data_IF_036520798908
#
_entry.id   IF_036520798908
#
_cell.length_a   1.000
_cell.length_b   1.000
_cell.length_c   1.000
_cell.angle_alpha   90.00
_cell.angle_beta   90.00
_cell.angle_gamma   90.00
#
_symmetry.space_group_name_H-M   'P 1'
#
loop_
_entity.id
_entity.type
_entity.pdbx_description
1 polymer ?
#
# COMPACT_ATOMS: atom_id res chain seq x y z
N UNK A 1 13.49 -9.15 -25.24
CA UNK A 1 14.54 -10.36 -24.86
C UNK A 1 13.88 -11.29 -23.43
N UNK A 2 14.11 -12.43 -23.77
CA UNK A 2 14.20 -13.09 -22.82
C UNK A 2 14.67 -13.36 -20.94
N UNK A 3 14.75 -14.00 -20.16
CA UNK A 3 14.81 -13.99 -18.76
C UNK A 3 16.61 -14.73 -18.97
N UNK A 4 17.89 -13.13 -17.84
CA UNK A 4 18.87 -13.64 -18.48
C UNK A 4 19.56 -14.51 -17.35
N UNK A 5 20.53 -15.08 -16.85
CA UNK A 5 21.15 -15.51 -15.77
C UNK A 5 21.86 -14.41 -14.82
N UNK A 6 21.61 -14.57 -13.86
CA UNK A 6 22.58 -13.47 -12.99
C UNK A 6 24.34 -13.66 -13.10
N UNK A 7 24.59 -14.94 -13.25
CA UNK A 7 25.48 -15.68 -13.27
C UNK A 7 26.44 -15.14 -15.13
N UNK A 8 25.36 -14.75 -15.61
CA UNK A 8 25.96 -14.51 -17.05
C UNK A 8 26.34 -12.88 -17.53
N UNK A 9 25.77 -12.15 -15.94
CA UNK A 9 25.98 -10.55 -16.24
C UNK A 9 26.95 -10.24 -15.03
N UNK A 10 27.56 -10.61 -14.55
CA UNK A 10 28.70 -10.53 -13.17
C UNK A 10 30.27 -11.03 -13.59
N UNK A 11 30.32 -10.18 -14.85
CA UNK A 11 31.95 -10.02 -15.02
C UNK A 11 32.40 -8.97 -14.57
N UNK A 12 31.56 -8.42 -13.55
CA UNK A 12 32.42 -7.44 -12.70
C UNK A 12 31.97 -6.76 -11.87
N UNK A 13 32.26 -6.39 -10.60
CA UNK A 13 31.57 -5.52 -9.22
C UNK A 13 30.87 -4.22 -9.51
N UNK A 14 31.12 -3.47 -11.08
CA UNK A 14 30.40 -2.31 -11.32
C UNK A 14 29.02 -2.38 -11.94
N UNK A 15 28.72 -3.96 -12.41
CA UNK A 15 27.72 -4.54 -13.09
C UNK A 15 26.26 -4.60 -11.58
N UNK A 16 26.65 -4.80 -10.70
CA UNK A 16 25.63 -5.01 -9.61
C UNK A 16 25.14 -3.41 -9.50
N UNK A 17 25.85 -2.36 -9.11
CA UNK A 17 25.60 -0.82 -9.20
C UNK A 17 24.10 -0.77 -10.36
N UNK A 18 24.87 -1.41 -11.29
CA UNK A 18 24.08 -0.64 -12.77
C UNK A 18 22.52 -1.83 -12.69
N UNK A 19 22.53 -2.92 -12.21
CA UNK A 19 21.58 -3.69 -12.17
C UNK A 19 20.48 -2.80 -10.68
N UNK A 20 21.05 -3.06 -9.87
CA UNK A 20 20.01 -2.35 -8.61
C UNK A 20 19.58 -1.33 -9.18
N UNK A 21 20.01 -0.06 -10.18
CA UNK A 21 20.01 0.98 -10.57
C UNK A 21 18.76 0.35 -11.51
N UNK A 22 18.87 -0.34 -12.26
CA UNK A 22 18.10 -0.80 -13.44
C UNK A 22 16.74 -1.37 -12.40
N UNK A 23 16.77 -2.54 -11.74
CA UNK A 23 15.49 -2.38 -10.67
C UNK A 23 14.76 -1.38 -10.26
N UNK A 24 15.82 -0.01 -9.59
CA UNK A 24 15.08 0.90 -8.75
C UNK A 24 14.25 2.09 -10.04
N UNK A 25 14.40 2.03 -11.27
CA UNK A 25 14.03 2.49 -12.40
C UNK A 25 12.52 1.57 -12.72
N UNK A 26 12.76 0.51 -12.65
CA UNK A 26 11.81 -0.16 -12.87
C UNK A 26 11.74 -0.86 -14.54
N UNK A 27 12.99 -0.80 -14.87
CA UNK A 27 13.61 -1.02 -15.86
C UNK A 27 13.87 -3.06 -15.99
N UNK A 28 14.47 -3.16 -15.18
CA UNK A 28 14.60 -4.74 -14.64
C UNK A 28 13.99 -5.28 -13.47
N UNK A 29 14.07 -6.88 -13.68
CA UNK A 29 12.74 -7.26 -12.32
C UNK A 29 13.78 -8.80 -12.24
N UNK A 30 14.23 -8.33 -10.73
CA UNK A 30 15.01 -9.85 -10.00
C UNK A 30 14.39 -10.82 -10.25
N UNK A 31 14.10 -11.87 -10.41
CA UNK A 31 13.44 -12.97 -10.72
C UNK A 31 13.94 -14.12 -9.37
N UNK A 32 13.20 -14.42 -7.86
CA UNK A 32 13.35 -15.06 -7.32
C UNK A 32 12.95 -15.91 -6.67
N UNK A 33 12.70 -17.34 -5.86
CA UNK A 33 11.74 -17.57 -5.08
C UNK A 33 10.46 -17.07 -4.14
N UNK A 34 9.15 -17.25 -4.66
CA UNK A 34 8.32 -16.59 -4.21
C UNK A 34 7.29 -17.30 -3.56
N UNK A 35 6.13 -16.73 -2.82
CA UNK A 35 5.07 -17.23 -1.96
C UNK A 35 4.27 -18.31 -2.63
N UNK A 36 4.55 -17.61 -3.97
CA UNK A 36 3.55 -18.78 -5.04
C UNK A 36 4.10 -19.87 -5.50
N UNK A 37 5.52 -20.41 -5.64
CA UNK A 37 6.44 -21.20 -5.79
C UNK A 37 6.21 -21.93 -4.45
N UNK A 38 6.32 -21.27 -3.06
CA UNK A 38 5.95 -22.37 -2.22
C UNK A 38 4.39 -23.13 -1.98
N UNK A 39 3.40 -22.28 -2.57
CA UNK A 39 2.21 -22.94 -2.50
C UNK A 39 2.38 -23.88 -3.58
N UNK A 40 3.28 -23.86 -4.81
CA UNK A 40 3.03 -25.12 -5.57
C UNK A 40 3.89 -26.50 -4.98
N UNK A 41 4.99 -26.03 -3.83
CA UNK A 41 5.78 -26.81 -3.49
C UNK A 41 4.74 -27.71 -2.10
N UNK A 42 3.58 -27.12 -2.16
CA UNK A 42 2.92 -27.28 -0.50
C UNK A 42 1.40 -27.84 -1.19
N UNK A 43 1.15 -27.76 -2.81
CA UNK A 43 0.18 -28.22 -3.12
C UNK A 43 -1.06 -27.52 -3.27
N UNK A 44 -0.89 -26.44 -2.35
CA UNK A 44 -1.83 -25.48 -2.36
C UNK A 44 -2.59 -24.53 -3.68
N UNK A 45 -1.57 -24.38 -4.74
CA UNK A 45 -1.54 -23.78 -6.01
C UNK A 45 -1.34 -24.79 -6.98
N UNK A 46 -1.53 -24.66 -8.25
CA UNK A 46 -1.20 -26.00 -9.38
C UNK A 46 -1.38 -25.34 -10.41
N UNK A 47 -1.15 -24.05 -10.93
CA UNK A 47 -1.38 -23.17 -12.12
C UNK A 47 0.05 -23.21 -12.40
N UNK A 48 0.99 -23.40 -12.23
CA UNK A 48 2.59 -23.26 -12.78
C UNK A 48 3.13 -24.37 -12.96
N UNK A 49 4.47 -24.61 -12.84
CA UNK A 49 5.22 -25.12 -12.89
C UNK A 49 5.78 -25.86 -11.80
N UNK A 50 5.60 -26.94 -11.03
CA UNK A 50 5.93 -27.33 -9.76
C UNK A 50 7.44 -27.79 -9.75
N UNK A 51 7.47 -28.16 -10.80
CA UNK A 51 9.35 -28.81 -10.96
C UNK A 51 10.16 -27.80 -10.45
N UNK A 52 9.97 -26.73 -11.83
CA UNK A 52 10.67 -25.14 -11.32
C UNK A 52 10.43 -24.34 -10.01
N UNK A 53 9.61 -24.56 -9.26
CA UNK A 53 9.45 -24.21 -7.75
C UNK A 53 10.25 -25.07 -7.35
N UNK A 54 10.11 -26.20 -6.92
CA UNK A 54 11.17 -27.01 -6.16
C UNK A 54 12.58 -26.80 -6.76
N UNK A 55 12.95 -26.64 -7.53
CA UNK A 55 14.97 -26.26 -8.31
C UNK A 55 14.73 -24.66 -7.29
N UNK A 56 14.18 -24.11 -7.54
CA UNK A 56 14.31 -22.53 -7.18
C UNK A 56 14.47 -22.70 -5.70
N UNK A 57 13.35 -23.30 -5.00
CA UNK A 57 13.36 -23.99 -3.40
C UNK A 57 14.92 -24.66 -3.06
N UNK A 58 15.30 -25.76 -3.74
CA UNK A 58 17.02 -26.07 -3.55
C UNK A 58 18.05 -24.92 -3.71
N UNK A 59 17.68 -24.09 -4.50
CA UNK A 59 18.79 -23.11 -4.77
C UNK A 59 18.61 -22.10 -3.51
N UNK A 60 17.48 -21.16 -3.20
CA UNK A 60 17.48 -20.59 -1.58
C UNK A 60 17.67 -21.34 -0.76
N UNK A 61 17.29 -22.38 -0.73
CA UNK A 61 17.79 -23.00 0.63
C UNK A 61 19.11 -23.32 1.15
N UNK A 62 19.60 -23.59 -0.22
CA UNK A 62 21.44 -23.35 -0.07
C UNK A 62 22.05 -22.34 -0.10
N UNK A 63 21.21 -21.02 -0.83
CA UNK A 63 21.93 -19.59 -0.27
C UNK A 63 21.41 -19.19 1.06
N UNK A 64 20.29 -19.47 1.49
CA UNK A 64 19.98 -19.78 2.94
C UNK A 64 20.42 -19.86 4.38
N UNK A 65 21.13 -21.27 3.93
CA UNK A 65 22.39 -22.04 4.61
C UNK A 65 23.50 -21.24 4.66
N UNK A 66 24.02 -20.94 3.76
CA UNK A 66 25.61 -20.56 3.12
C UNK A 66 25.57 -18.73 4.02
N UNK A 67 24.31 -18.33 4.07
CA UNK A 67 24.73 -16.48 4.14
C UNK A 67 24.02 -16.35 5.20
N UNK A 68 22.45 -16.83 5.98
CA UNK A 68 21.63 -16.76 7.15
C UNK A 68 22.32 -17.88 8.30
N UNK A 69 22.74 -19.19 8.13
CA UNK A 69 23.30 -20.22 8.64
C UNK A 69 21.78 -20.98 9.16
N UNK A 70 20.70 -21.10 8.06
CA UNK A 70 19.74 -21.35 8.41
C UNK A 70 19.88 -23.07 7.99
N UNK A 71 18.98 -23.99 8.40
CA UNK A 71 18.92 -25.34 7.93
C UNK A 71 18.04 -25.74 7.41
N UNK A 72 17.62 -26.66 6.53
CA UNK A 72 16.19 -27.34 6.04
C UNK A 72 16.35 -28.98 5.86
N UNK A 73 15.50 -29.26 6.18
CA UNK A 73 15.13 -30.89 5.97
C UNK A 73 15.09 -31.47 4.51
N UNK A 74 14.16 -30.32 4.10
CA UNK A 74 14.03 -30.35 2.43
C UNK A 74 12.96 -28.80 1.72
N UNK A 75 12.81 -29.11 0.81
CA UNK A 75 12.44 -28.26 0.24
C UNK A 75 11.08 -27.68 0.76
N UNK A 76 10.13 -28.96 1.11
CA UNK A 76 8.75 -28.33 1.99
C UNK A 76 8.88 -27.88 3.38
N UNK A 77 9.97 -27.95 4.04
CA UNK A 77 10.07 -27.13 5.06
C UNK A 77 10.79 -25.69 5.07
N UNK A 78 11.37 -25.42 3.67
CA UNK A 78 11.55 -24.03 3.08
C UNK A 78 10.32 -23.31 2.83
N UNK A 79 9.24 -23.80 1.92
CA UNK A 79 8.85 -23.63 1.62
C UNK A 79 7.52 -22.87 2.88
N UNK A 80 7.65 -23.96 3.29
CA UNK A 80 6.75 -23.63 4.86
C UNK A 80 6.88 -22.53 5.69
N UNK A 81 8.14 -22.02 6.12
CA UNK A 81 8.77 -21.38 6.38
C UNK A 81 8.62 -19.72 5.77
N UNK A 82 8.93 -19.57 4.30
CA UNK A 82 8.04 -18.23 3.43
C UNK A 82 6.88 -18.48 3.82
N UNK A 83 5.76 -19.06 3.76
CA UNK A 83 4.48 -18.89 3.90
C UNK A 83 4.02 -18.51 4.97
N UNK A 84 5.09 -18.98 5.99
CA UNK A 84 5.07 -18.68 7.75
C UNK A 84 5.47 -17.34 7.57
N UNK A 85 6.13 -16.83 6.93
CA UNK A 85 6.82 -15.13 7.16
C UNK A 85 5.86 -14.40 6.57
N UNK A 86 5.35 -14.88 5.42
CA UNK A 86 4.36 -13.94 4.73
C UNK A 86 3.00 -13.92 5.35
N UNK A 87 2.61 -15.02 5.84
CA UNK A 87 1.33 -14.65 7.09
C UNK A 87 1.94 -14.17 8.07
N UNK A 88 2.74 -13.84 9.15
CA UNK A 88 3.43 -12.93 10.28
C UNK A 88 3.48 -12.03 9.32
N UNK A 89 4.28 -11.02 8.54
CA UNK A 89 4.54 -9.76 7.94
C UNK A 89 3.01 -9.35 7.98
N UNK A 90 2.02 -10.08 6.79
CA UNK A 90 0.67 -9.34 6.45
C UNK A 90 -0.17 -9.04 8.16
N UNK A 91 -0.29 -10.07 8.70
CA UNK A 91 -0.71 -9.95 10.57
C UNK A 91 -0.10 -8.70 10.91
N UNK A 92 0.94 -8.60 11.14
CA UNK A 92 2.58 -6.83 11.55
C UNK A 92 1.36 -6.12 10.79
N UNK A 93 1.10 -6.33 9.66
CA UNK A 93 0.93 -5.14 9.50
C UNK A 93 -0.66 -4.90 9.10
N UNK A 94 -1.68 -5.29 9.12
CA UNK A 94 -2.82 -5.21 9.52
C UNK A 94 -2.68 -5.06 10.66
N UNK A 95 -2.17 -5.56 12.04
CA UNK A 95 -2.39 -5.51 13.48
C UNK A 95 -1.91 -3.54 13.22
N UNK A 96 -1.07 -3.36 12.83
CA UNK A 96 -0.27 -1.59 12.60
C UNK A 96 -1.76 -0.95 11.89
N UNK A 97 -1.81 -1.55 11.31
CA UNK A 97 -3.00 -0.35 10.72
C UNK A 97 -4.39 -0.16 11.63
N UNK A 98 -4.73 -1.18 11.68
CA UNK A 98 -6.40 -1.06 12.63
C UNK A 98 -5.66 -0.88 14.17
N UNK A 99 -4.47 -0.02 14.76
CA UNK A 99 -4.09 0.18 15.82
C UNK A 99 -3.97 1.70 15.97
N UNK A 100 -3.05 1.89 14.12
CA UNK A 100 -3.70 3.36 13.53
C UNK A 100 -4.70 4.16 13.36
N UNK A 101 -5.75 3.47 13.00
CA UNK A 101 -7.14 3.64 13.13
C UNK A 101 -8.10 3.81 14.11
N UNK A 102 -7.43 2.95 15.14
CA UNK A 102 -8.37 3.10 16.71
C UNK A 102 -7.77 3.97 17.48
N UNK A 103 -6.44 4.55 17.24
CA UNK A 103 -5.96 5.32 17.81
C UNK A 103 -5.95 7.13 17.01
N UNK A 104 -6.90 7.21 16.40
CA UNK A 104 -7.43 8.60 15.61
C UNK A 104 -6.78 9.71 15.82
N UNK A 105 -5.60 10.24 15.23
CA UNK A 105 -5.42 11.28 15.28
C UNK A 105 -4.10 11.70 15.97
N UNK A 106 -3.63 10.71 16.28
CA UNK A 106 -2.21 10.97 16.51
C UNK A 106 -0.88 10.01 15.91
N UNK A 107 -0.05 11.00 15.21
CA UNK A 107 0.94 10.39 14.40
C UNK A 107 1.50 8.95 14.25
N UNK A 108 0.89 7.90 13.46
CA UNK A 108 0.55 6.50 13.09
C UNK A 108 1.97 5.85 13.42
N UNK A 109 3.14 6.74 13.46
CA UNK A 109 4.17 5.84 13.50
C UNK A 109 4.49 4.93 15.18
N UNK A 110 4.76 3.44 14.65
CA UNK A 110 4.64 2.49 15.86
C UNK A 110 5.75 2.92 16.81
N UNK A 111 5.74 3.22 18.36
CA UNK A 111 7.33 3.00 19.17
C UNK A 111 7.34 1.96 18.53
N UNK A 112 9.08 1.97 18.90
CA UNK A 112 9.28 0.22 18.73
C UNK A 112 8.75 -0.79 20.43
N UNK A 113 8.37 -0.29 20.97
CA UNK A 113 7.91 -1.43 22.09
C UNK A 113 6.78 -1.38 21.40
N UNK A 114 5.80 -1.26 20.62
CA UNK A 114 4.41 -1.77 20.21
C UNK A 114 4.41 -2.84 18.95
N UNK A 115 5.89 -2.47 18.16
CA UNK A 115 6.42 -3.35 17.04
C UNK A 115 6.97 -4.47 17.82
N UNK A 116 7.23 -4.52 19.13
CA UNK A 116 7.99 -5.41 19.78
C UNK A 116 6.98 -6.48 20.89
N UNK A 117 5.63 -5.79 20.73
CA UNK A 117 4.87 -6.54 21.41
C UNK A 117 3.71 -7.05 20.45
N UNK A 118 3.59 -7.21 18.87
CA UNK A 118 2.95 -7.54 18.27
C UNK A 118 4.08 -8.54 17.49
N UNK A 119 5.24 -8.79 17.78
CA UNK A 119 6.23 -9.54 17.50
C UNK A 119 6.04 -10.71 18.51
N UNK A 120 6.17 -10.63 19.36
CA UNK A 120 5.66 -11.54 21.05
C UNK A 120 4.36 -12.27 20.42
N UNK A 121 3.50 -11.77 20.48
CA UNK A 121 2.05 -11.83 19.94
C UNK A 121 1.66 -13.08 18.97
N UNK A 122 2.64 -12.81 17.70
CA UNK A 122 2.72 -13.72 16.31
C UNK A 122 3.78 -14.47 16.59
N UNK A 123 4.65 -14.25 17.01
CA UNK A 123 5.88 -15.68 17.55
C UNK A 123 5.45 -16.67 18.84
N UNK A 124 4.36 -16.24 19.31
CA UNK A 124 4.05 -16.79 20.41
C UNK A 124 4.56 -18.04 21.06
N UNK A 125 6.34 -17.55 21.70
CA UNK A 125 6.58 -18.58 22.22
C UNK A 125 6.14 -19.73 23.63
N UNK A 126 6.18 -20.96 23.64
CA UNK A 126 5.88 -21.93 24.42
C UNK A 126 6.15 -21.17 25.83
N UNK A 127 7.37 -21.02 25.99
CA UNK A 127 7.93 -20.87 27.39
C UNK A 127 8.03 -19.44 27.87
N UNK A 128 7.42 -18.28 26.78
CA UNK A 128 7.28 -16.48 26.98
C UNK A 128 6.78 -16.59 28.63
N UNK A 129 7.94 -15.65 29.11
CA UNK A 129 7.28 -15.07 30.89
C UNK A 129 5.89 -14.20 30.56
N UNK A 130 6.00 -13.46 29.56
CA UNK A 130 5.18 -12.52 28.97
C UNK A 130 4.43 -13.40 27.24
N UNK A 131 3.12 -13.46 27.51
CA UNK A 131 2.19 -13.77 26.38
C UNK A 131 1.66 -12.57 25.78
N UNK A 132 1.22 -12.52 24.87
CA UNK A 132 0.05 -11.12 24.37
C UNK A 132 -0.46 -12.18 22.87
N UNK A 133 -1.78 -11.67 23.03
CA UNK A 133 -2.93 -12.11 22.18
C UNK A 133 -3.48 -10.82 21.56
N UNK A 134 -3.71 -10.53 20.81
CA UNK A 134 -4.34 -9.55 19.62
C UNK A 134 -5.55 -10.13 18.84
N UNK A 135 -6.96 -9.66 18.92
CA UNK A 135 -7.85 -10.11 18.20
C UNK A 135 -8.50 -8.80 17.42
N UNK A 136 -8.23 -9.11 16.34
CA UNK A 136 -8.88 -7.76 15.04
C UNK A 136 -10.33 -8.26 15.43
N UNK A 137 -11.29 -7.10 15.62
CA UNK A 137 -12.37 -6.99 15.93
C UNK A 137 -13.10 -7.02 14.27
N UNK A 138 -12.87 -6.75 13.15
CA UNK A 138 -13.74 -7.21 12.24
C UNK A 138 -13.10 -8.16 11.36
N UNK A 139 -13.81 -8.78 10.39
CA UNK A 139 -13.31 -9.92 9.50
C UNK A 139 -12.17 -9.48 8.61
N UNK A 140 -11.56 -10.34 7.86
CA UNK A 140 -10.62 -10.01 6.92
C UNK A 140 -11.26 -10.53 5.80
N UNK A 141 -11.14 -9.37 4.92
CA UNK A 141 -11.88 -9.91 3.52
C UNK A 141 -11.16 -10.39 2.59
N UNK A 142 -10.54 -11.23 2.41
CA UNK A 142 -9.49 -11.60 1.42
C UNK A 142 -9.90 -11.26 -0.47
N UNK A 143 -8.93 -10.93 -1.09
CA UNK A 143 -9.18 -10.36 -2.59
C UNK A 143 -7.85 -11.22 -3.10
N UNK A 144 -8.00 -11.47 -3.96
CA UNK A 144 -6.51 -11.63 -5.29
C UNK A 144 -6.76 -13.12 -5.26
N UNK A 145 -5.68 -13.55 -6.70
CA UNK A 145 -5.43 -14.87 -6.73
C UNK A 145 -5.18 -15.71 -5.75
N UNK A 146 -3.84 -15.52 -4.57
CA UNK A 146 -3.30 -16.10 -3.68
C UNK A 146 -3.98 -16.21 -2.46
N UNK A 147 -5.50 -15.91 -2.34
CA UNK A 147 -5.72 -15.24 -1.23
C UNK A 147 -6.08 -17.40 -0.72
N UNK A 148 -6.62 -17.89 -1.18
CA UNK A 148 -6.57 -19.06 -0.52
C UNK A 148 -5.70 -19.81 -0.01
N UNK A 149 -4.45 -19.68 -0.04
CA UNK A 149 -3.45 -20.06 -0.09
C UNK A 149 -2.62 -20.00 1.48
N UNK A 150 -2.44 -18.43 1.59
CA UNK A 150 -2.25 -18.82 3.41
C UNK A 150 -2.70 -17.27 4.09
N UNK A 151 -3.95 -16.03 3.32
CA UNK A 151 -4.36 -15.65 3.93
C UNK A 151 -5.30 -16.23 5.47
N UNK A 152 -5.88 -17.69 5.52
CA UNK A 152 -6.17 -18.31 6.38
C UNK A 152 -5.08 -18.32 7.87
N UNK A 153 -3.90 -18.84 7.70
CA UNK A 153 -3.06 -18.44 8.44
C UNK A 153 -2.77 -17.35 8.94
N UNK A 154 -2.71 -16.14 8.36
CA UNK A 154 -2.74 -14.47 8.60
C UNK A 154 -4.03 -14.35 9.34
N UNK A 155 -5.46 -14.75 9.01
CA UNK A 155 -6.63 -14.74 9.94
C UNK A 155 -6.33 -15.05 10.76
N UNK A 156 -6.07 -16.44 11.37
CA UNK A 156 -5.68 -17.21 12.38
C UNK A 156 -4.89 -16.30 13.41
N UNK A 157 -3.68 -15.82 12.93
CA UNK A 157 -2.89 -15.24 13.70
C UNK A 157 -3.43 -13.81 14.12
N UNK A 158 -4.15 -13.21 13.53
CA UNK A 158 -5.22 -12.07 14.15
C UNK A 158 -6.22 -12.51 14.90
N UNK A 159 -6.22 -13.70 15.04
CA UNK A 159 -7.47 -14.10 15.61
C UNK A 159 -8.84 -13.55 15.05
N UNK A 160 -9.16 -13.72 13.83
CA UNK A 160 -9.96 -12.98 12.96
C UNK A 160 -10.85 -14.04 12.18
N UNK A 161 -11.87 -13.93 11.66
CA UNK A 161 -12.48 -14.84 10.18
C UNK A 161 -11.39 -14.39 9.16
N UNK A 162 -11.77 -14.99 8.17
CA UNK A 162 -11.48 -14.99 6.65
C UNK A 162 -12.66 -15.45 6.17
N UNK A 163 -13.37 -14.44 5.31
CA UNK A 163 -14.05 -14.64 3.90
C UNK A 163 -13.58 -13.81 3.05
N UNK A 164 -14.18 -14.93 2.05
CA UNK A 164 -13.53 -14.68 0.44
C UNK A 164 -14.87 -14.75 -0.47
N UNK A 165 -14.89 -13.26 -1.00
CA UNK A 165 -15.97 -13.30 -1.68
C UNK A 165 -16.05 -14.17 -2.79
N UNK A 166 -16.75 -14.56 -3.51
CA UNK A 166 -17.50 -15.31 -5.06
C UNK A 166 -16.40 -15.28 -5.88
N UNK A 167 -16.12 -13.55 -6.06
CA UNK A 167 -15.01 -13.41 -7.42
C UNK A 167 -14.32 -13.06 -6.62
N UNK A 168 -13.22 -13.29 -5.51
CA UNK A 168 -11.82 -12.56 -5.28
C UNK A 168 -11.00 -12.60 -6.08
N UNK A 169 -10.69 -13.99 -6.91
CA UNK A 169 -9.56 -14.07 -7.74
C UNK A 169 -9.35 -13.39 -8.84
N UNK A 170 -10.55 -12.53 -9.16
CA UNK A 170 -10.59 -11.59 -10.19
C UNK A 170 -11.14 -10.01 -10.14
N UNK A 171 -11.32 -10.07 -8.34
CA UNK A 171 -11.68 -8.84 -7.84
C UNK A 171 -10.32 -7.38 -8.79
N UNK A 172 -9.44 -7.45 -9.19
CA UNK A 172 -8.88 -6.69 -9.91
C UNK A 172 -9.61 -6.30 -11.31
N UNK A 173 -9.60 -7.08 -11.52
CA UNK A 173 -10.97 -7.03 -12.95
C UNK A 173 -11.74 -6.43 -12.70
N UNK A 174 -13.13 -7.05 -11.99
CA UNK A 174 -14.20 -6.47 -11.76
C UNK A 174 -13.57 -5.24 -11.21
N UNK A 175 -13.21 -4.47 -10.47
CA UNK A 175 -12.57 -3.14 -9.62
C UNK A 175 -12.20 -2.33 -10.62
N UNK A 176 -11.92 -2.71 -12.13
CA UNK A 176 -11.33 -1.71 -13.01
C UNK A 176 -12.46 -1.87 -13.65
N UNK A 177 -13.59 -2.48 -14.13
CA UNK A 177 -15.06 -2.46 -14.52
C UNK A 177 -15.78 -1.51 -13.46
N UNK A 178 -16.26 -1.67 -12.47
CA UNK A 178 -16.86 -1.00 -11.59
C UNK A 178 -16.42 0.17 -10.77
N UNK A 179 -15.36 0.28 -11.10
CA UNK A 179 -14.58 1.03 -9.91
C UNK A 179 -14.60 2.54 -10.73
N UNK A 180 -14.30 3.67 -9.68
CA UNK A 180 -14.40 4.95 -10.28
C UNK A 180 -13.11 5.45 -10.29
N UNK A 181 -13.21 5.99 -11.53
CA UNK A 181 -11.87 7.19 -11.69
C UNK A 181 -12.22 8.09 -10.77
N UNK A 182 -11.00 8.51 -9.88
CA UNK A 182 -11.00 9.63 -9.10
C UNK A 182 -9.59 10.35 -8.64
N UNK A 183 -10.01 11.63 -9.33
CA UNK A 183 -8.49 12.83 -9.53
C UNK A 183 -8.78 13.96 -8.42
N UNK A 184 -7.57 14.36 -7.81
CA UNK A 184 -7.69 15.06 -7.06
C UNK A 184 -6.69 16.46 -7.13
N UNK A 185 -7.22 17.69 -7.23
CA UNK A 185 -6.58 18.91 -7.14
C UNK A 185 -6.78 19.41 -5.86
N UNK A 186 -5.64 20.41 -5.35
CA UNK A 186 -5.82 21.06 -3.86
C UNK A 186 -5.03 22.34 -4.00
N UNK A 187 -5.26 23.46 -3.29
CA UNK A 187 -4.67 24.63 -2.82
C UNK A 187 -4.65 24.92 -1.15
N UNK A 188 -3.69 25.13 -0.95
CA UNK A 188 -3.52 26.00 0.50
C UNK A 188 -3.84 27.16 -0.06
N UNK A 189 -4.17 28.14 1.23
CA UNK A 189 -4.37 29.49 1.70
C UNK A 189 -3.53 29.81 2.75
N UNK A 190 -2.50 30.73 2.60
CA UNK A 190 -1.90 30.76 3.75
C UNK A 190 -2.06 32.66 3.98
N UNK A 191 -2.32 33.00 5.52
CA UNK A 191 -1.88 34.79 5.49
C UNK A 191 -0.62 35.33 5.36
N UNK A 192 -0.85 36.04 4.82
CA UNK A 192 0.37 37.46 4.50
C UNK A 192 0.68 38.26 5.57
N UNK A 193 -0.41 38.48 5.96
CA UNK A 193 -0.43 39.88 6.63
C UNK A 193 -1.78 39.47 7.57
N UNK A 194 -2.75 40.73 8.49
CA UNK A 194 -4.00 40.64 8.95
C UNK A 194 -5.18 40.45 8.05
N UNK A 195 -4.80 40.98 6.50
CA UNK A 195 -6.15 40.75 6.00
C UNK A 195 -5.76 40.20 4.50
N UNK A 196 -4.19 40.15 3.66
CA UNK A 196 -3.97 39.85 2.53
C UNK A 196 -3.58 38.36 3.11
N UNK A 197 -3.96 37.27 1.64
CA UNK A 197 -3.47 35.90 1.73
C UNK A 197 -3.08 35.40 0.74
N UNK A 198 -2.42 34.65 0.26
CA UNK A 198 -1.33 33.83 -0.71
C UNK A 198 -2.42 32.18 -1.08
N UNK A 199 -2.37 32.08 -1.96
CA UNK A 199 -2.87 31.18 -2.91
C UNK A 199 -1.85 30.28 -2.88
N UNK A 200 -1.11 28.72 -2.44
CA UNK A 200 -0.53 27.94 -3.44
C UNK A 200 -1.07 26.76 -4.19
N UNK A 201 -1.28 27.07 -5.47
CA UNK A 201 -1.60 25.80 -6.10
C UNK A 201 -1.39 24.82 -6.91
N UNK A 202 -0.21 23.89 -6.86
CA UNK A 202 0.65 23.61 -7.84
C UNK A 202 2.34 24.12 -7.82
N UNK A 203 2.27 25.01 -8.89
CA UNK A 203 3.60 26.21 -9.16
C UNK A 203 3.19 27.31 -8.99
N UNK A 204 1.99 27.54 -8.96
CA UNK A 204 0.94 29.08 -8.56
C UNK A 204 0.97 29.23 -7.29
N UNK A 205 1.30 30.82 -7.28
CA UNK A 205 1.39 30.86 -6.33
C UNK A 205 0.61 32.46 -6.60
N UNK A 206 -0.54 33.30 -5.88
CA UNK A 206 -0.88 34.16 -5.99
C UNK A 206 -1.70 35.03 -4.96
N UNK A 207 -1.68 36.22 -4.60
CA UNK A 207 -1.83 37.25 -3.28
C UNK A 207 -3.61 37.86 -3.72
N UNK A 208 -4.09 37.45 -2.83
CA UNK A 208 -5.48 37.90 -2.56
C UNK A 208 -5.75 39.32 -1.43
N UNK A 209 -6.84 40.03 -1.82
CA UNK A 209 -7.15 41.04 -0.63
C UNK A 209 -7.80 40.68 0.36
N UNK A 210 -8.74 39.60 0.53
CA UNK A 210 -9.75 38.33 1.02
C UNK A 210 -9.19 37.14 1.10
N UNK A 211 -9.69 36.48 2.16
CA UNK A 211 -9.97 34.81 2.09
C UNK A 211 -11.04 34.65 1.13
N UNK A 212 -12.34 35.32 1.14
CA UNK A 212 -13.40 34.79 0.53
C UNK A 212 -12.79 34.94 -1.12
N UNK A 213 -12.16 36.27 -1.59
CA UNK A 213 -11.46 35.95 -3.05
C UNK A 213 -11.13 34.52 -3.24
N UNK A 214 -9.98 34.43 -2.57
CA UNK A 214 -8.94 33.62 -3.00
C UNK A 214 -9.59 32.26 -2.67
N UNK A 215 -10.97 31.70 -2.04
CA UNK A 215 -11.06 31.15 -1.62
C UNK A 215 -12.23 30.82 -3.53
N UNK A 216 -12.64 31.55 -3.28
CA UNK A 216 -13.13 31.67 -4.60
C UNK A 216 -12.67 31.23 -5.80
N UNK A 217 -11.91 31.93 -6.27
CA UNK A 217 -11.07 31.78 -7.62
C UNK A 217 -10.54 30.51 -7.30
N UNK A 218 -9.70 29.61 -6.05
CA UNK A 218 -9.52 28.35 -6.42
C UNK A 218 -10.52 27.04 -6.18
N UNK A 219 -11.84 27.55 -5.46
CA UNK A 219 -12.88 26.77 -5.82
C UNK A 219 -13.16 26.45 -7.13
N UNK A 220 -12.94 27.85 -8.63
CA UNK A 220 -12.84 27.78 -9.22
C UNK A 220 -12.12 27.03 -10.45
N UNK A 221 -10.81 27.26 -10.21
CA UNK A 221 -9.43 26.93 -10.58
C UNK A 221 -9.69 25.21 -10.54
N UNK A 222 -9.64 24.77 -9.14
CA UNK A 222 -9.59 23.56 -9.05
C UNK A 222 -10.63 22.48 -9.39
N UNK A 223 -11.91 23.28 -9.43
CA UNK A 223 -12.60 22.47 -10.16
C UNK A 223 -12.78 22.11 -11.56
N UNK A 224 -12.17 22.79 -12.08
CA UNK A 224 -11.51 22.84 -13.58
C UNK A 224 -10.33 22.23 -14.08
N UNK A 225 -9.44 22.21 -13.27
CA UNK A 225 -7.94 21.10 -13.05
C UNK A 225 -8.81 19.61 -12.70
N UNK A 226 -9.78 19.66 -11.69
CA UNK A 226 -9.76 18.45 -11.30
C UNK A 226 -11.06 17.41 -12.38
N UNK A 227 -11.77 18.62 -12.80
CA UNK A 227 -12.59 18.19 -14.42
C UNK A 227 -11.54 17.40 -15.71
N UNK A 228 -10.39 18.18 -15.58
CA UNK A 228 -9.57 17.93 -16.43
C UNK A 228 -9.20 16.80 -16.70
N UNK A 229 -8.16 16.58 -15.09
CA UNK A 229 -7.82 15.47 -14.12
C UNK A 229 -8.50 13.90 -14.63
N UNK A 230 -9.46 14.31 -14.28
CA UNK A 230 -10.82 13.02 -14.62
C UNK A 230 -10.78 12.74 -15.76
N UNK A 231 -10.85 13.75 -16.36
CA UNK A 231 -11.38 13.60 -17.96
C UNK A 231 -9.80 12.85 -18.71
N UNK A 232 -8.41 12.72 -18.30
CA UNK A 232 -7.51 12.43 -18.98
C UNK A 232 -6.78 11.34 -18.16
N UNK A 233 -7.73 10.88 -16.84
CA UNK A 233 -7.41 9.08 -16.07
C UNK A 233 -8.57 8.79 -16.59
N UNK A 234 -9.60 8.96 -17.77
CA UNK A 234 -10.17 8.18 -18.45
C UNK A 234 -11.90 8.40 -17.84
N UNK A 235 -11.97 9.07 -16.82
CA UNK A 235 -13.49 8.85 -16.61
C UNK A 235 -14.20 9.58 -17.69
N UNK A 236 -15.61 8.67 -17.54
CA UNK A 236 -17.11 9.22 -18.51
C UNK A 236 -18.18 9.98 -17.65
N UNK A 237 -18.31 11.40 -17.95
CA UNK A 237 -18.85 12.03 -17.32
C UNK A 237 -18.49 12.37 -16.03
N UNK A 238 -17.77 13.24 -15.63
CA UNK A 238 -16.92 12.85 -14.39
C UNK A 238 -17.80 14.13 -13.81
N UNK A 239 -17.79 13.98 -12.73
CA UNK A 239 -18.75 15.29 -12.07
C UNK A 239 -17.30 15.73 -10.75
N UNK A 240 -17.45 16.84 -9.76
CA UNK A 240 -16.58 17.69 -9.50
C UNK A 240 -17.10 17.97 -8.20
N UNK A 241 -16.58 17.39 -6.81
CA UNK A 241 -16.88 17.73 -5.44
C UNK A 241 -16.13 19.14 -5.08
N UNK A 242 -16.38 19.78 -4.64
CA UNK A 242 -15.08 20.80 -3.68
C UNK A 242 -15.68 20.55 -2.13
N UNK A 243 -14.30 20.27 -0.86
CA UNK A 243 -14.54 20.38 -0.02
C UNK A 243 -13.19 21.66 0.63
N UNK A 244 -13.77 22.48 1.17
CA UNK A 244 -13.12 23.36 1.94
C UNK A 244 -13.14 23.39 3.44
N UNK A 245 -11.46 23.54 4.27
CA UNK A 245 -11.27 23.45 5.68
C UNK A 245 -10.76 24.42 5.88
N UNK A 246 -11.12 25.06 6.86
CA UNK A 246 -10.47 26.71 7.45
C UNK A 246 -10.19 26.10 8.95
N UNK A 247 -8.68 26.61 8.84
CA UNK A 247 -8.12 26.34 10.24
C UNK A 247 -8.14 28.11 10.81
N UNK A 248 -9.27 28.08 11.86
CA UNK A 248 -9.16 29.28 12.65
C UNK A 248 -9.33 29.27 13.90
N UNK A 249 -8.30 29.82 14.62
CA UNK A 249 -8.35 29.79 16.04
C UNK A 249 -8.91 31.06 16.88
N UNK A 250 -9.65 30.53 17.68
CA UNK A 250 -10.87 32.00 18.44
C UNK A 250 -9.93 32.17 19.87
N UNK A 251 -9.37 33.47 19.72
CA UNK A 251 -8.83 34.06 21.12
C UNK A 251 -9.62 35.12 21.63
N UNK A 252 -10.18 34.92 22.56
CA UNK A 252 -10.80 35.92 22.88
C UNK A 252 -12.74 36.50 21.93
N UNK A 253 -12.12 37.43 21.62
CA UNK A 253 -13.28 38.00 20.49
C UNK A 253 -12.27 38.04 19.34
N UNK A 254 -11.21 37.80 19.28
CA UNK A 254 -10.57 37.44 17.89
C UNK A 254 -10.45 36.40 17.20
N UNK A 255 -10.89 36.07 16.00
CA UNK A 255 -10.34 35.12 15.28
C UNK A 255 -9.38 35.60 14.23
N UNK A 256 -8.25 34.39 14.45
CA UNK A 256 -6.91 33.93 13.72
C UNK A 256 -7.17 33.35 12.93
N UNK A 257 -6.78 33.31 11.78
CA UNK A 257 -6.87 32.34 10.42
C UNK A 257 -5.66 31.97 10.14
N UNK A 258 -5.41 30.64 10.39
CA UNK A 258 -4.41 30.18 9.96
C UNK A 258 -3.72 29.51 8.34
N UNK A 259 -4.58 29.07 7.82
CA UNK A 259 -4.82 28.30 6.68
C UNK A 259 -5.89 27.66 6.70
N UNK A 260 -6.52 27.63 4.89
CA UNK A 260 -7.18 27.39 3.98
C UNK A 260 -6.92 25.64 3.23
N UNK A 261 -7.45 24.82 3.56
CA UNK A 261 -7.48 23.96 2.49
C UNK A 261 -8.51 23.15 1.43
N UNK A 262 -8.50 23.85 0.69
CA UNK A 262 -9.18 23.16 -0.35
C UNK A 262 -9.09 22.38 -1.45
N UNK A 263 -10.07 21.23 -1.50
CA UNK A 263 -10.05 20.18 -2.29
C UNK A 263 -10.66 19.92 -3.45
N UNK A 264 -10.73 19.83 -4.11
CA UNK A 264 -11.62 19.39 -5.52
C UNK A 264 -10.89 18.11 -6.07
N UNK A 265 -12.27 17.15 -6.06
CA UNK A 265 -12.35 15.78 -6.50
C UNK A 265 -13.07 15.67 -7.50
N UNK A 266 -12.78 14.85 -8.91
CA UNK A 266 -13.64 15.33 -9.91
C UNK A 266 -13.53 13.73 -9.96
N UNK A 267 -14.72 12.75 -10.18
CA UNK A 267 -14.83 11.05 -10.25
C UNK A 267 -15.47 11.03 -11.30
N UNK A 268 -15.79 9.95 -11.50
CA UNK A 268 -16.93 9.36 -12.76
C UNK A 268 -16.07 7.67 -13.03
N UNK A 269 -17.10 6.93 -13.88
CA UNK A 269 -17.12 6.03 -14.35
C UNK A 269 -15.90 5.91 -15.17
N UNK A 270 -15.44 4.72 -15.05
CA UNK A 270 -14.47 4.62 -16.46
C UNK A 270 -15.04 4.82 -17.73
N UNK A 271 -14.35 5.14 -18.95
CA UNK A 271 -14.99 5.25 -20.44
C UNK A 271 -14.77 3.42 -20.64
N UNK A 272 -15.93 3.39 -21.32
CA UNK A 272 -15.78 2.29 -21.55
C UNK A 272 -14.66 2.41 -23.10
N UNK A 273 -13.46 1.34 -22.72
CA UNK A 273 -12.88 1.29 -23.87
C UNK A 273 -13.14 1.04 -25.84
N UNK A 274 -13.34 2.07 -26.28
CA UNK A 274 -13.09 1.39 -27.95
C UNK A 274 -12.54 1.11 -28.34
N UNK A 275 -12.77 -0.36 -28.50
CA UNK A 275 -11.91 -1.40 -29.35
C UNK A 275 -12.47 -1.29 -31.25
#
# INVERSE_FOLDING_TARGET
>A
KGPVALSALYEDQTMDRALDRLISLGIAIKSSFTPSDACHILGKQQDWNPEAAQLAAKIMALYSSQNLGLSWDNESAFAQYILSKVSKQAATRLLETALAETLTGKDGQLSSGQSALFELALQNPENALLKAKFDLGVPLVGLGAPVKSYYGDTAALCNTRLEIPEYAHVANAVGAVVGTVRQRAHALITPIDRVQVRVHCGEHQQDFATLEEAAAWCEQHLRQTALQLALEAGAADPQVSIERNDNIASKGNEEVFFESNIIATGSGRPAAARY
#
